data_IF_600918390003
#
_entry.id   IF_600918390003
#
_cell.length_a   1.000
_cell.length_b   1.000
_cell.length_c   1.000
_cell.angle_alpha   90.00
_cell.angle_beta   90.00
_cell.angle_gamma   90.00
#
_symmetry.space_group_name_H-M   'P 1'
#
loop_
_entity.id
_entity.type
_entity.pdbx_description
1 polymer ?
#
# COMPACT_ATOMS: atom_id res chain seq x y z
N UNK A 1 -22.71 5.26 39.05
CA UNK A 1 -21.97 6.34 38.63
C UNK A 1 -21.39 5.82 37.38
N UNK A 2 -21.90 6.26 35.88
CA UNK A 2 -21.49 6.02 35.10
C UNK A 2 -20.20 7.18 34.86
N UNK A 3 -18.73 6.40 33.97
CA UNK A 3 -18.22 7.25 33.79
C UNK A 3 -18.62 7.92 32.68
N UNK A 4 -18.08 9.08 32.31
CA UNK A 4 -18.04 9.63 31.22
C UNK A 4 -17.06 9.30 30.26
N UNK A 5 -17.34 9.70 28.70
CA UNK A 5 -16.00 9.28 27.74
C UNK A 5 -15.04 10.11 28.37
N UNK A 6 -13.82 9.39 28.67
CA UNK A 6 -12.28 10.56 28.24
C UNK A 6 -11.80 11.45 27.53
N UNK A 7 -11.78 12.66 27.86
CA UNK A 7 -11.68 13.96 26.96
C UNK A 7 -10.25 13.43 25.77
N UNK A 8 -10.35 13.72 24.97
CA UNK A 8 -9.03 13.68 23.98
C UNK A 8 -8.14 15.13 24.54
N UNK A 9 -7.03 13.85 24.95
CA UNK A 9 -5.80 15.42 25.52
C UNK A 9 -5.39 16.28 24.49
N UNK A 10 -5.72 17.34 24.05
CA UNK A 10 -5.28 18.08 23.75
C UNK A 10 -3.58 18.49 23.27
N UNK A 11 -3.21 18.24 22.54
CA UNK A 11 -1.46 18.47 22.43
C UNK A 11 -1.18 20.06 23.00
N UNK A 12 -0.01 19.60 23.50
CA UNK A 12 0.46 20.94 23.73
C UNK A 12 1.31 20.92 22.99
N UNK A 13 1.83 22.52 22.43
CA UNK A 13 2.81 23.02 22.01
C UNK A 13 4.17 22.31 21.64
N UNK A 14 4.45 21.59 22.74
CA UNK A 14 5.41 21.31 22.98
C UNK A 14 5.29 19.50 22.71
N UNK A 15 4.65 19.16 22.40
CA UNK A 15 4.25 17.47 22.22
C UNK A 15 4.45 16.91 20.98
N UNK A 16 5.13 16.28 20.55
CA UNK A 16 5.42 15.37 18.95
C UNK A 16 3.98 15.46 18.17
N UNK A 17 4.14 15.99 17.32
CA UNK A 17 2.71 16.46 16.57
C UNK A 17 2.49 14.96 15.95
N UNK A 18 1.51 15.60 15.80
CA UNK A 18 0.14 13.97 15.25
C UNK A 18 0.38 13.34 14.02
N UNK A 19 1.23 13.95 13.35
CA UNK A 19 1.35 13.93 11.84
C UNK A 19 2.55 12.89 11.70
N UNK A 20 3.27 12.76 13.43
CA UNK A 20 4.46 11.49 13.16
C UNK A 20 5.55 11.79 12.67
N UNK A 21 5.52 13.07 12.31
CA UNK A 21 6.93 14.12 11.76
C UNK A 21 8.15 14.15 12.36
N UNK A 22 8.02 13.96 13.82
CA UNK A 22 8.87 13.83 14.56
C UNK A 22 9.21 15.47 15.25
N UNK A 23 8.68 16.57 14.70
CA UNK A 23 8.40 17.90 14.96
C UNK A 23 7.58 17.60 16.12
N UNK A 24 8.00 19.17 16.97
CA UNK A 24 6.90 19.63 17.80
C UNK A 24 5.97 20.45 17.28
N UNK A 25 4.43 20.17 18.03
CA UNK A 25 3.38 20.48 17.15
C UNK A 25 3.32 22.03 16.91
N UNK A 26 4.13 22.84 17.81
CA UNK A 26 4.21 24.27 17.18
C UNK A 26 5.21 24.49 15.91
N UNK A 27 6.02 23.84 15.97
CA UNK A 27 6.37 23.75 14.22
C UNK A 27 6.21 22.53 13.38
N UNK A 28 4.99 22.42 13.82
CA UNK A 28 4.66 21.80 12.53
C UNK A 28 3.08 21.70 12.05
N UNK A 29 2.41 21.90 13.17
CA UNK A 29 0.81 21.96 12.89
C UNK A 29 0.22 22.80 13.57
N UNK A 30 0.66 23.35 14.56
CA UNK A 30 -0.09 24.36 15.35
C UNK A 30 -0.27 25.65 14.92
N UNK A 31 -2.25 25.30 14.67
CA UNK A 31 -3.09 26.38 14.26
C UNK A 31 -3.62 25.87 13.06
N UNK A 32 -3.13 24.58 12.51
CA UNK A 32 -4.06 24.08 12.00
C UNK A 32 -4.85 22.61 12.39
N UNK A 33 -6.34 22.51 11.64
CA UNK A 33 -6.95 21.55 11.97
C UNK A 33 -6.27 19.94 12.14
N UNK A 34 -7.27 19.24 13.46
CA UNK A 34 -6.56 18.27 13.43
C UNK A 34 -7.33 17.02 12.33
N UNK A 35 -6.95 16.17 11.36
CA UNK A 35 -8.38 15.68 11.05
C UNK A 35 -9.04 14.75 12.37
N UNK A 36 -10.12 14.52 11.80
CA UNK A 36 -11.04 13.96 12.95
C UNK A 36 -10.28 12.90 13.23
N UNK A 37 -10.53 12.26 14.50
CA UNK A 37 -10.20 10.80 14.77
C UNK A 37 -10.47 10.23 14.39
N UNK A 38 -9.72 9.44 14.10
CA UNK A 38 -9.90 7.87 13.30
C UNK A 38 -11.14 7.09 13.61
N UNK A 39 -12.43 7.01 12.93
CA UNK A 39 -12.91 6.52 13.83
C UNK A 39 -13.12 4.83 14.35
N UNK A 40 -13.35 4.90 15.73
CA UNK A 40 -13.09 3.51 16.45
C UNK A 40 -13.22 2.31 15.75
N UNK A 41 -13.07 1.69 14.81
CA UNK A 41 -13.25 0.71 13.62
C UNK A 41 -13.64 -0.23 15.19
N UNK A 42 -15.10 -0.86 14.61
CA UNK A 42 -15.68 -2.17 15.21
C UNK A 42 -14.72 -3.50 14.99
N UNK A 43 -13.11 -3.36 15.83
CA UNK A 43 -12.21 -4.77 15.66
C UNK A 43 -13.22 -5.61 15.95
N UNK A 44 -13.32 -6.46 14.03
CA UNK A 44 -14.03 -7.56 14.01
C UNK A 44 -13.01 -8.30 15.12
N UNK A 45 -14.03 -8.95 16.46
CA UNK A 45 -12.93 -10.07 16.96
C UNK A 45 -13.03 -11.13 16.53
N UNK A 46 -13.10 -11.39 14.76
CA UNK A 46 -12.91 -12.82 14.29
C UNK A 46 -11.83 -11.98 12.95
N UNK A 47 -10.45 -12.26 12.89
CA UNK A 47 -9.69 -11.69 12.10
C UNK A 47 -9.50 -12.36 10.45
N UNK A 48 -11.10 -13.82 10.46
CA UNK A 48 -11.23 -14.03 9.37
C UNK A 48 -12.02 -13.87 8.61
N UNK A 49 -13.48 -12.95 9.05
CA UNK A 49 -14.61 -12.03 9.01
C UNK A 49 -14.34 -10.93 8.20
N UNK A 50 -14.51 -11.68 6.72
CA UNK A 50 -14.99 -10.32 5.12
C UNK A 50 -15.65 -9.76 5.69
N UNK A 51 -15.50 -8.17 5.50
CA UNK A 51 -16.29 -7.00 5.60
C UNK A 51 -17.29 -6.95 4.28
N UNK A 52 -18.10 -7.20 4.10
CA UNK A 52 -19.37 -6.24 3.47
C UNK A 52 -19.78 -4.63 3.56
N UNK A 53 -19.20 -3.97 2.74
CA UNK A 53 -19.14 -2.64 3.06
C UNK A 53 -20.41 -2.05 2.87
N UNK A 54 -20.84 -1.27 3.86
CA UNK A 54 -21.75 -0.04 3.67
C UNK A 54 -21.58 1.10 2.35
N UNK A 55 -22.70 1.55 1.93
CA UNK A 55 -22.91 2.06 0.97
C UNK A 55 -22.09 3.66 1.33
N UNK A 56 -22.36 4.19 2.74
CA UNK A 56 -21.39 5.28 3.46
C UNK A 56 -19.74 5.32 3.11
N UNK A 57 -19.67 3.37 3.78
CA UNK A 57 -18.39 3.24 3.65
C UNK A 57 -17.30 2.90 2.32
N UNK A 58 -18.35 2.18 1.31
CA UNK A 58 -18.12 2.75 -0.01
C UNK A 58 -17.43 4.10 -0.58
N UNK A 59 -18.35 4.68 -0.58
CA UNK A 59 -18.25 6.05 -0.89
C UNK A 59 -17.10 7.44 0.21
N UNK A 60 -17.06 6.60 1.76
CA UNK A 60 -15.63 6.93 2.44
C UNK A 60 -14.16 6.54 1.46
N UNK A 61 -14.26 5.23 1.24
CA UNK A 61 -13.35 4.32 0.72
C UNK A 61 -12.69 4.97 -0.73
N UNK A 62 -14.07 5.57 -1.85
CA UNK A 62 -13.88 6.17 -2.78
C UNK A 62 -13.30 7.64 -2.83
N UNK A 63 -13.47 8.00 -1.50
CA UNK A 63 -12.89 9.52 -1.69
C UNK A 63 -11.74 9.29 -1.01
N UNK A 64 -11.30 8.42 -0.35
CA UNK A 64 -9.55 7.75 -0.03
C UNK A 64 -9.06 7.44 -0.91
N UNK A 65 -9.85 6.75 -1.96
CA UNK A 65 -9.00 6.39 -3.29
C UNK A 65 -8.70 7.31 -4.38
N UNK A 66 -9.56 8.17 -4.24
CA UNK A 66 -9.40 9.02 -5.37
C UNK A 66 -7.89 10.55 -4.83
N UNK A 67 -7.55 10.14 -3.44
CA UNK A 67 -6.50 10.69 -3.35
C UNK A 67 -5.10 10.67 -3.60
N UNK A 68 -6.14 9.17 -3.45
CA UNK A 68 -3.96 8.18 -3.24
C UNK A 68 -3.98 7.58 -4.99
N UNK A 69 -5.16 7.74 -6.03
CA UNK A 69 -4.70 8.18 -7.12
C UNK A 69 -4.02 9.58 -7.81
N UNK A 70 -4.71 10.55 -7.44
CA UNK A 70 -4.00 11.94 -7.56
C UNK A 70 -2.56 12.14 -6.76
N UNK A 71 -2.49 11.49 -5.56
CA UNK A 71 -1.11 11.50 -5.46
C UNK A 71 0.06 10.61 -6.13
N UNK A 72 -0.40 9.30 -6.85
CA UNK A 72 0.35 8.67 -7.92
C UNK A 72 0.29 9.65 -9.39
N UNK A 73 -0.48 10.38 -9.74
CA UNK A 73 -0.53 11.46 -10.76
C UNK A 73 0.11 12.46 -10.31
N UNK A 74 0.51 13.37 -9.38
CA UNK A 74 1.48 14.15 -8.55
C UNK A 74 2.93 13.29 -8.95
N UNK A 75 2.93 12.35 -8.83
CA UNK A 75 4.77 11.49 -8.63
C UNK A 75 4.77 11.17 -10.27
N UNK A 76 3.53 10.62 -11.17
CA UNK A 76 4.41 10.61 -12.25
C UNK A 76 4.73 11.70 -13.24
N UNK A 77 3.91 12.94 -12.84
CA UNK A 77 4.72 14.71 -13.06
C UNK A 77 5.80 14.87 -12.40
N UNK A 78 6.64 14.38 -11.49
CA UNK A 78 7.31 14.72 -10.96
C UNK A 78 8.69 14.17 -11.14
N UNK A 79 8.35 12.23 -11.23
CA UNK A 79 9.44 10.94 -10.86
C UNK A 79 10.61 11.13 -12.30
N UNK A 80 12.02 11.58 -11.54
CA UNK A 80 12.84 11.37 -12.76
C UNK A 80 14.12 10.93 -11.87
N UNK A 81 15.40 11.19 -13.19
CA UNK A 81 16.23 10.37 -12.69
C UNK A 81 16.84 11.62 -11.89
N UNK A 82 17.80 11.91 -10.76
CA UNK A 82 17.84 12.34 -9.75
C UNK A 82 17.38 12.90 -8.93
N UNK A 83 15.62 12.54 -9.08
CA UNK A 83 15.34 12.03 -7.33
C UNK A 83 15.79 11.32 -6.40
N UNK A 84 15.53 12.04 -5.28
CA UNK A 84 15.40 10.82 -4.43
C UNK A 84 14.38 10.12 -3.53
N UNK A 85 14.31 8.57 -3.33
CA UNK A 85 12.85 8.32 -2.36
C UNK A 85 12.57 8.85 -1.66
N UNK A 86 13.30 9.40 -0.54
CA UNK A 86 13.09 10.83 0.21
C UNK A 86 12.38 11.84 0.02
N UNK A 87 12.41 12.19 -1.52
CA UNK A 87 11.96 13.18 -2.02
C UNK A 87 10.77 12.93 -2.21
N UNK A 88 10.27 12.06 -2.84
CA UNK A 88 8.76 11.18 -2.86
C UNK A 88 8.25 10.94 -2.14
N UNK A 89 8.94 10.72 -0.52
CA UNK A 89 8.43 10.56 0.36
C UNK A 89 7.68 11.92 1.24
N UNK A 90 8.31 12.88 0.41
CA UNK A 90 8.22 14.41 1.16
C UNK A 90 7.19 15.05 0.56
N UNK A 91 7.02 14.60 -1.05
CA UNK A 91 6.18 15.33 -1.85
C UNK A 91 4.74 14.43 -1.34
N UNK A 92 4.59 13.39 -0.97
CA UNK A 92 3.23 12.48 -0.25
C UNK A 92 2.97 12.84 0.59
N UNK A 93 4.08 12.66 1.74
CA UNK A 93 3.55 12.74 3.06
C UNK A 93 3.37 15.07 3.30
N UNK A 94 3.58 15.74 2.28
CA UNK A 94 3.05 17.10 2.48
C UNK A 94 1.86 17.41 1.84
N UNK A 95 1.53 16.81 0.67
CA UNK A 95 0.32 16.83 -0.20
C UNK A 95 -0.55 16.36 0.91
N UNK A 96 -0.30 14.85 0.81
CA UNK A 96 -1.70 14.31 1.73
C UNK A 96 -1.90 14.97 3.09
N UNK A 97 -1.06 15.29 3.84
CA UNK A 97 -1.29 16.20 4.85
C UNK A 97 -2.10 18.13 4.33
N UNK A 98 -1.60 18.35 3.57
CA UNK A 98 -2.44 19.67 2.47
C UNK A 98 -3.91 19.03 2.65
N UNK A 99 -4.37 17.91 2.04
CA UNK A 99 -5.24 17.49 1.83
C UNK A 99 -6.12 17.10 3.37
N UNK A 100 -5.66 17.06 4.29
CA UNK A 100 -6.34 16.95 5.65
C UNK A 100 -6.48 15.54 6.01
N UNK A 101 -5.57 14.95 4.87
CA UNK A 101 -5.80 12.99 5.20
C UNK A 101 -3.93 12.76 6.39
N UNK A 102 -4.30 11.25 5.95
CA UNK A 102 -3.28 10.99 7.00
C UNK A 102 -2.49 10.08 6.39
N UNK A 103 -1.86 9.85 5.75
CA UNK A 103 -0.61 8.66 5.26
C UNK A 103 -0.58 7.32 6.37
N UNK A 104 -1.13 6.48 5.50
CA UNK A 104 -1.06 5.35 6.30
C UNK A 104 -0.01 4.29 6.66
N UNK A 105 0.81 4.32 6.02
CA UNK A 105 1.93 3.86 6.19
C UNK A 105 3.22 4.18 7.71
N UNK A 106 2.66 5.39 8.00
CA UNK A 106 3.60 6.29 8.62
C UNK A 106 3.01 5.58 10.23
N UNK A 107 4.16 4.95 10.97
CA UNK A 107 3.87 4.64 12.41
C UNK A 107 3.08 2.94 12.04
N UNK A 108 2.95 2.76 10.93
CA UNK A 108 1.99 1.27 10.65
C UNK A 108 3.38 0.18 11.80
N UNK A 109 2.09 -0.83 11.76
CA UNK A 109 2.59 -1.85 12.81
C UNK A 109 3.53 -1.61 14.27
N UNK A 110 3.23 -0.40 14.84
CA UNK A 110 3.70 0.30 15.96
C UNK A 110 3.78 -0.79 17.15
N UNK A 111 4.80 -1.36 18.01
CA UNK A 111 4.16 -2.98 18.64
C UNK A 111 4.21 -3.77 18.19
N UNK A 112 3.67 -4.03 17.09
CA UNK A 112 3.61 -4.94 16.20
C UNK A 112 4.11 -5.35 14.60
N UNK A 113 4.46 -4.55 14.35
CA UNK A 113 5.95 -4.20 13.06
C UNK A 113 7.20 -5.38 13.36
N UNK A 114 7.78 -5.56 12.38
CA UNK A 114 8.83 -6.31 12.49
C UNK A 114 10.09 -5.88 13.42
N UNK A 115 10.32 -6.67 14.30
CA UNK A 115 11.03 -6.69 15.55
C UNK A 115 10.45 -4.84 16.09
N UNK A 116 9.30 -5.31 16.31
CA UNK A 116 8.61 -3.92 16.63
C UNK A 116 9.13 -2.87 16.64
N UNK A 117 9.38 -2.66 15.65
CA UNK A 117 9.58 -1.30 14.77
C UNK A 117 8.61 -0.91 13.68
N UNK A 118 7.69 0.60 14.08
CA UNK A 118 6.90 0.99 12.97
C UNK A 118 7.96 1.19 11.55
N UNK A 119 6.86 1.11 11.09
CA UNK A 119 6.89 1.77 9.47
C UNK A 119 7.30 2.96 9.50
N UNK A 120 8.23 3.43 9.13
CA UNK A 120 9.19 5.09 9.65
C UNK A 120 8.61 6.20 8.38
N UNK A 121 8.35 5.97 7.70
CA UNK A 121 7.63 6.83 6.23
C UNK A 121 6.23 7.18 6.00
N UNK A 122 6.30 7.68 5.17
CA UNK A 122 4.74 7.98 4.15
C UNK A 122 3.89 7.21 3.30
N UNK A 123 5.27 6.69 2.21
CA UNK A 123 5.21 5.56 0.99
C UNK A 123 5.71 4.85 1.12
N UNK A 124 6.12 3.53 0.46
CA UNK A 124 6.74 2.81 0.31
C UNK A 124 7.47 3.02 -1.01
N UNK A 125 8.83 2.73 -1.29
CA UNK A 125 9.31 3.11 -2.36
C UNK A 125 10.46 1.86 -2.48
N UNK A 126 10.08 1.18 -3.80
CA UNK A 126 10.48 -0.18 -4.06
C UNK A 126 11.59 -0.21 -5.09
N UNK A 127 12.59 -0.18 -5.75
CA UNK A 127 13.21 0.14 -6.39
C UNK A 127 13.93 -1.73 -6.86
N UNK A 128 13.86 -1.55 -8.46
CA UNK A 128 14.71 -2.81 -9.18
C UNK A 128 14.41 -3.93 -8.39
N UNK A 129 15.33 -4.77 -7.44
CA UNK A 129 14.93 -5.77 -7.02
C UNK A 129 14.22 -5.63 -5.78
N UNK A 130 13.90 -5.01 -5.03
CA UNK A 130 13.10 -4.37 -3.77
C UNK A 130 11.51 -4.41 -4.50
N UNK A 131 11.10 -5.72 -3.92
CA UNK A 131 9.66 -6.56 -4.28
C UNK A 131 8.83 -5.31 -3.75
N UNK A 132 9.02 -5.11 -2.13
CA UNK A 132 7.61 -4.01 -1.55
C UNK A 132 8.76 -3.65 -0.35
N UNK A 133 7.55 -2.91 -0.01
CA UNK A 133 7.09 -2.03 1.74
C UNK A 133 9.06 -1.85 1.75
N UNK A 134 9.92 -1.11 0.84
CA UNK A 134 11.06 -0.38 0.50
C UNK A 134 10.75 0.78 1.08
N UNK A 135 11.70 0.97 2.28
CA UNK A 135 11.79 2.25 2.95
C UNK A 135 12.27 3.69 2.33
N UNK A 136 11.91 4.80 2.56
CA UNK A 136 11.72 5.41 1.51
C UNK A 136 13.91 6.06 2.00
N UNK A 137 14.91 6.72 1.30
CA UNK A 137 15.97 7.40 1.99
C UNK A 137 16.48 8.25 1.14
N UNK A 138 17.77 8.06 0.97
CA UNK A 138 18.70 9.73 -0.05
C UNK A 138 18.62 8.68 -1.06
N UNK A 139 18.91 7.38 -1.77
CA UNK A 139 18.72 6.42 -2.67
C UNK A 139 18.35 7.55 -3.62
N UNK A 140 19.21 7.85 -4.86
CA UNK A 140 18.64 8.78 -5.92
C UNK A 140 18.56 7.57 -6.71
N UNK A 141 17.41 8.17 -7.81
CA UNK A 141 16.93 7.17 -8.98
C UNK A 141 17.59 7.65 -10.26
N UNK A 142 18.22 6.59 -10.96
CA UNK A 142 19.33 6.63 -12.07
C UNK A 142 18.60 6.34 -13.30
N UNK A 143 18.77 6.77 -14.74
CA UNK A 143 18.50 5.77 -15.92
C UNK A 143 18.59 4.65 -15.94
N UNK A 144 17.97 3.76 -15.95
CA UNK A 144 17.66 2.07 -15.93
C UNK A 144 16.81 2.14 -14.89
N UNK A 145 16.46 2.60 -13.96
CA UNK A 145 15.58 1.92 -12.76
C UNK A 145 14.01 1.64 -13.03
N UNK A 146 13.57 1.01 -12.34
CA UNK A 146 12.06 0.51 -12.15
C UNK A 146 12.10 1.13 -11.06
N UNK A 147 10.83 2.01 -10.41
CA UNK A 147 10.14 1.94 -9.13
C UNK A 147 8.59 1.75 -8.97
N UNK A 148 8.65 0.40 -7.74
CA UNK A 148 7.28 0.53 -7.50
C UNK A 148 6.96 1.64 -6.29
N UNK A 149 6.03 3.01 -6.27
CA UNK A 149 5.73 3.60 -5.43
C UNK A 149 4.44 3.61 -5.22
N UNK A 150 3.99 3.02 -3.52
CA UNK A 150 3.04 2.36 -2.91
C UNK A 150 2.31 3.20 -2.27
N UNK A 151 0.99 3.77 -2.51
CA UNK A 151 0.34 4.81 -1.11
C UNK A 151 -0.52 4.36 -1.06
N UNK A 152 -1.16 4.62 0.60
CA UNK A 152 -2.32 4.80 1.16
C UNK A 152 -2.74 5.88 1.84
N UNK A 153 -3.82 6.17 1.82
CA UNK A 153 -4.11 7.38 2.73
C UNK A 153 -5.45 6.97 3.72
N UNK A 154 -5.28 7.94 4.35
CA UNK A 154 -6.91 7.63 5.14
C UNK A 154 -7.44 9.05 5.32
N UNK A 155 -8.63 8.89 4.38
CA UNK A 155 -9.53 10.30 4.64
C UNK A 155 -10.87 10.08 5.70
N UNK A 156 -11.36 10.91 6.29
CA UNK A 156 -12.31 10.70 7.44
C UNK A 156 -12.65 9.60 7.84
N UNK A 157 -10.98 8.51 7.76
CA UNK A 157 -10.94 7.11 8.33
C UNK A 157 -11.15 6.10 7.91
N UNK A 158 -11.25 6.43 6.39
CA UNK A 158 -11.34 5.11 5.44
C UNK A 158 -10.41 4.98 4.31
N UNK A 159 -9.63 3.91 3.99
CA UNK A 159 -8.62 3.68 3.60
C UNK A 159 -8.33 3.85 1.79
N UNK A 160 -7.92 4.19 1.39
CA UNK A 160 -7.32 4.29 -0.04
C UNK A 160 -5.55 4.08 -0.39
N UNK A 161 -5.85 2.86 -0.99
CA UNK A 161 -4.50 1.51 -1.38
C UNK A 161 -4.67 1.36 -3.04
N UNK A 162 -3.02 1.97 -3.20
CA UNK A 162 -2.97 2.02 -4.81
C UNK A 162 -1.17 2.15 -4.81
N UNK A 163 -1.02 1.02 -5.51
CA UNK A 163 0.72 1.39 -6.10
C UNK A 163 0.90 1.56 -7.17
N UNK A 164 2.03 2.47 -8.10
CA UNK A 164 2.11 2.29 -9.56
C UNK A 164 3.96 2.11 -9.69
N UNK A 165 3.89 1.35 -11.00
CA UNK A 165 5.52 1.56 -11.50
C UNK A 165 5.77 2.38 -12.29
N UNK A 166 6.99 2.98 -12.13
CA UNK A 166 7.70 4.17 -13.02
C UNK A 166 8.53 3.27 -13.66
N UNK A 167 9.35 3.25 -14.75
CA UNK A 167 10.06 3.21 -15.18
C UNK A 167 11.07 5.07 -15.35
N UNK A 168 12.50 4.70 -15.23
CA UNK A 168 13.01 5.80 -15.30
C UNK A 168 13.91 5.81 -16.77
N UNK A 169 13.77 6.70 -17.03
CA UNK A 169 14.47 7.02 -18.65
C UNK A 169 15.00 5.41 -19.45
N UNK A 170 15.62 4.95 -20.09
CA UNK A 170 15.37 4.13 -20.72
C UNK A 170 15.87 2.81 -19.88
N UNK A 171 15.07 1.82 -20.59
CA UNK A 171 15.65 0.52 -18.83
C UNK A 171 15.89 -1.03 -20.46
N UNK A 172 16.72 -2.00 -20.11
CA UNK A 172 16.54 -2.94 -20.89
C UNK A 172 15.30 -3.91 -21.14
N UNK A 173 14.66 -4.08 -22.66
CA UNK A 173 14.14 -4.71 -22.92
C UNK A 173 12.97 -5.70 -22.03
N UNK A 174 13.74 -6.58 -21.51
CA UNK A 174 13.83 -7.29 -20.39
C UNK A 174 13.06 -7.00 -19.21
N UNK A 175 13.69 -5.94 -18.68
CA UNK A 175 12.41 -5.18 -17.45
C UNK A 175 11.42 -4.37 -17.86
N UNK A 176 11.52 -3.81 -19.37
CA UNK A 176 10.49 -2.82 -19.65
C UNK A 176 9.22 -4.10 -19.94
N UNK A 177 9.49 -5.43 -20.75
CA UNK A 177 8.56 -6.56 -20.59
C UNK A 177 8.19 -6.84 -18.97
N UNK A 178 8.76 -6.89 -18.19
CA UNK A 178 8.37 -7.12 -16.81
C UNK A 178 7.36 -6.41 -16.70
N UNK A 179 7.63 -4.82 -16.47
CA UNK A 179 6.81 -4.24 -16.21
C UNK A 179 5.44 -4.19 -17.14
N UNK A 180 5.56 -4.48 -18.23
CA UNK A 180 4.12 -4.59 -19.16
C UNK A 180 3.47 -5.88 -18.33
N UNK A 181 4.16 -7.12 -18.55
CA UNK A 181 3.63 -8.73 -18.31
C UNK A 181 3.21 -7.89 -16.72
N UNK A 182 3.78 -7.86 -16.04
CA UNK A 182 2.61 -7.58 -14.53
C UNK A 182 1.86 -6.99 -14.31
N UNK A 183 1.73 -5.78 -15.25
CA UNK A 183 0.48 -4.91 -15.48
C UNK A 183 -0.40 -5.74 -16.05
N UNK A 184 -0.29 -6.82 -17.23
CA UNK A 184 -1.42 -7.82 -17.64
C UNK A 184 -1.28 -8.73 -16.74
N UNK A 185 -0.85 -8.77 -15.63
CA UNK A 185 -1.26 -10.14 -14.83
C UNK A 185 -2.14 -9.43 -13.86
N UNK A 186 -1.92 -8.28 -13.40
CA UNK A 186 -3.01 -7.67 -12.85
C UNK A 186 -4.26 -7.32 -13.50
N UNK A 187 -4.42 -6.72 -14.51
CA UNK A 187 -5.52 -6.55 -15.56
C UNK A 187 -6.54 -8.20 -15.64
N UNK A 188 -5.78 -9.38 -15.90
CA UNK A 188 -5.97 -10.52 -16.19
C UNK A 188 -6.71 -11.12 -14.85
N UNK A 189 -6.34 -10.24 -13.50
CA UNK A 189 -6.32 -10.65 -12.09
C UNK A 189 -8.37 -10.27 -11.77
N UNK A 190 -8.06 -8.43 -12.11
CA UNK A 190 -9.24 -7.68 -12.16
C UNK A 190 -9.99 -8.56 -13.09
N UNK A 191 -10.11 -8.71 -14.24
CA UNK A 191 -10.94 -9.82 -14.94
C UNK A 191 -11.85 -10.83 -14.32
N UNK A 192 -11.01 -11.75 -13.31
CA UNK A 192 -11.90 -12.35 -12.72
C UNK A 192 -12.97 -12.23 -10.96
N UNK A 193 -12.94 -10.81 -11.26
CA UNK A 193 -13.57 -10.05 -10.14
C UNK A 193 -15.06 -10.21 -10.82
N UNK A 194 -15.91 -11.18 -10.10
CA UNK A 194 -17.37 -10.79 -10.19
C UNK A 194 -17.80 -11.23 -9.11
N UNK A 195 -19.03 -10.62 -8.72
CA UNK A 195 -19.90 -11.89 -7.79
C UNK A 195 -20.81 -13.28 -8.17
N UNK A 196 -20.13 -14.06 -6.91
CA UNK A 196 -20.25 -15.58 -7.17
C UNK A 196 -18.80 -15.94 -7.43
N UNK A 197 -17.86 -15.26 -8.22
CA UNK A 197 -16.43 -15.71 -8.25
C UNK A 197 -15.83 -16.39 -6.66
N UNK A 198 -14.63 -16.89 -7.16
CA UNK A 198 -13.64 -17.25 -5.67
C UNK A 198 -12.35 -16.30 -6.02
N UNK A 199 -11.76 -16.65 -4.95
CA UNK A 199 -10.37 -15.81 -4.83
C UNK A 199 -9.37 -16.04 -5.33
N UNK A 200 -9.51 -17.51 -5.40
CA UNK A 200 -8.15 -18.06 -6.61
C UNK A 200 -8.50 -18.37 -7.71
N UNK A 201 -9.60 -17.68 -8.45
CA UNK A 201 -9.88 -17.46 -9.75
C UNK A 201 -8.98 -16.19 -10.26
N UNK A 202 -8.33 -15.44 -9.28
CA UNK A 202 -7.90 -14.35 -9.12
C UNK A 202 -6.37 -14.70 -9.61
N UNK A 203 -6.21 -15.27 -8.19
CA UNK A 203 -5.16 -16.22 -8.69
C UNK A 203 -4.06 -17.25 -9.56
N UNK A 204 -4.65 -17.81 -10.20
CA UNK A 204 -4.95 -18.76 -11.13
C UNK A 204 -4.45 -18.08 -12.36
N UNK A 205 -5.37 -16.68 -12.64
CA UNK A 205 -5.10 -16.07 -14.12
C UNK A 205 -4.03 -15.78 -14.11
N UNK A 206 -3.38 -14.79 -13.03
CA UNK A 206 -2.23 -14.34 -12.81
C UNK A 206 -1.01 -15.26 -12.99
N UNK A 207 -1.03 -16.24 -12.05
CA UNK A 207 0.22 -17.18 -12.08
C UNK A 207 0.11 -17.91 -13.44
N UNK A 208 -0.99 -18.27 -14.51
CA UNK A 208 -0.95 -18.99 -15.47
C UNK A 208 -0.07 -18.10 -16.51
N UNK A 209 -0.42 -16.65 -16.50
CA UNK A 209 0.28 -15.72 -17.58
C UNK A 209 1.51 -15.60 -16.94
N UNK A 210 2.30 -15.00 -16.12
CA UNK A 210 3.21 -15.21 -15.36
C UNK A 210 4.43 -16.04 -15.66
N UNK A 211 3.86 -17.12 -15.26
CA UNK A 211 4.57 -18.76 -15.42
C UNK A 211 4.69 -19.22 -16.92
N UNK A 212 3.96 -18.74 -17.77
CA UNK A 212 3.71 -18.78 -19.09
C UNK A 212 5.09 -18.25 -19.87
N UNK A 213 5.07 -17.28 -19.33
CA UNK A 213 6.65 -16.52 -19.75
C UNK A 213 7.93 -16.61 -19.52
N UNK A 214 7.46 -17.57 -18.08
CA UNK A 214 9.11 -18.39 -17.76
C UNK A 214 9.45 -17.05 -16.39
N UNK A 215 8.20 -16.39 -16.05
CA UNK A 215 8.44 -15.26 -14.69
C UNK A 215 7.78 -16.34 -13.81
N UNK A 216 7.92 -15.59 -12.42
CA UNK A 216 7.67 -16.51 -10.78
C UNK A 216 6.79 -15.77 -10.33
N UNK A 217 5.65 -16.04 -9.44
CA UNK A 217 4.90 -15.50 -8.87
C UNK A 217 5.66 -15.59 -7.35
N UNK A 218 5.81 -13.82 -6.52
CA UNK A 218 6.22 -14.04 -5.13
C UNK A 218 5.15 -14.43 -4.27
N UNK A 219 5.09 -15.25 -3.12
CA UNK A 219 4.10 -16.13 -2.84
C UNK A 219 4.15 -15.81 -0.82
N UNK A 220 5.04 -15.12 -0.62
CA UNK A 220 5.05 -14.48 0.45
C UNK A 220 4.17 -13.09 1.11
N UNK A 221 3.88 -12.73 0.00
CA UNK A 221 3.10 -11.57 0.20
C UNK A 221 1.75 -11.82 -0.43
N UNK A 222 0.63 -10.78 -0.50
CA UNK A 222 -0.43 -10.88 -1.27
C UNK A 222 -1.68 -9.57 -1.27
N UNK A 223 -2.53 -9.66 -2.03
CA UNK A 223 -3.14 -8.59 -1.73
C UNK A 223 -4.17 -8.77 -0.52
N UNK A 224 -4.88 -8.07 0.08
CA UNK A 224 -5.82 -8.48 1.13
C UNK A 224 -7.33 -6.90 0.86
N UNK A 225 -8.10 -7.22 2.03
CA UNK A 225 -9.48 -6.59 1.99
C UNK A 225 -8.84 -5.13 2.78
N UNK A 226 -9.35 -4.26 2.19
CA UNK A 226 -8.44 -2.89 2.59
C UNK A 226 -10.04 -2.16 2.93
N UNK A 227 -9.72 -0.81 3.17
CA UNK A 227 -10.93 0.18 3.40
C UNK A 227 -11.55 1.01 4.91
N UNK A 228 -12.24 -0.09 5.92
CA UNK A 228 -12.38 0.19 7.37
C UNK A 228 -10.93 0.33 8.36
N UNK A 229 -10.38 -1.05 7.68
CA UNK A 229 -8.89 -1.20 8.38
C UNK A 229 -7.99 -0.72 7.18
N UNK A 230 -6.38 -1.14 7.62
CA UNK A 230 -5.78 -1.15 6.17
C UNK A 230 -5.58 -2.31 5.13
N UNK A 231 -5.40 -2.79 6.80
CA UNK A 231 -5.45 -4.87 6.19
C UNK A 231 -6.74 -5.32 6.87
N UNK A 232 -7.35 -5.91 5.86
CA UNK A 232 -8.94 -6.68 5.97
C UNK A 232 -8.16 -8.17 5.61
N UNK A 233 -9.39 -8.71 6.05
CA UNK A 233 -9.95 -9.69 5.15
C UNK A 233 -10.98 -9.65 4.06
N UNK A 234 -10.48 -10.23 2.83
CA UNK A 234 -9.99 -11.89 2.46
C UNK A 234 -8.68 -11.60 1.96
N UNK A 235 -7.76 -12.70 2.88
CA UNK A 235 -6.60 -12.91 1.74
C UNK A 235 -6.72 -12.90 0.06
N UNK A 236 -6.02 -12.06 -0.76
CA UNK A 236 -5.81 -12.32 -2.29
C UNK A 236 -4.23 -12.58 -2.83
N UNK A 237 -4.67 -14.32 -2.90
CA UNK A 237 -3.18 -14.58 -3.50
C UNK A 237 -2.87 -14.16 -4.61
N UNK A 238 -1.83 -14.07 -5.26
CA UNK A 238 -1.37 -14.01 -6.89
C UNK A 238 -1.15 -15.29 -7.17
N UNK A 239 -1.43 -16.53 -6.89
CA UNK A 239 -1.50 -17.77 -7.63
C UNK A 239 -2.60 -18.28 -6.63
N UNK A 240 -2.74 -19.61 -7.56
CA UNK A 240 -3.93 -20.40 -7.15
C UNK A 240 -4.39 -21.74 -7.79
N UNK A 241 -5.53 -21.85 -7.59
CA UNK A 241 -6.41 -23.35 -7.97
C UNK A 241 -7.89 -22.53 -8.58
N UNK A 242 -8.07 -22.49 -9.95
CA UNK A 242 -9.67 -21.80 -9.68
C UNK A 242 -10.93 -22.26 -9.15
N UNK A 243 -11.64 -21.67 -9.12
CA UNK A 243 -12.50 -22.21 -8.28
C UNK A 243 -12.51 -22.56 -6.41
N UNK A 244 -11.26 -21.83 -6.23
CA UNK A 244 -10.93 -22.41 -4.65
C UNK A 244 -10.92 -20.84 -4.29
N UNK A 245 -10.79 -20.73 -2.82
CA UNK A 245 -10.64 -19.43 -1.84
C UNK A 245 -11.86 -18.65 -1.39
N UNK A 246 -11.89 -17.99 -1.08
CA UNK A 246 -13.59 -17.25 -0.42
C UNK A 246 -14.02 -16.52 -1.83
N UNK A 247 -15.42 -16.34 -1.35
CA UNK A 247 -16.60 -16.34 -2.20
C UNK A 247 -16.45 -14.54 -2.24
N UNK A 248 -16.06 -14.37 -3.68
CA UNK A 248 -16.49 -12.66 -3.86
C UNK A 248 -18.07 -12.37 -3.96
N UNK A 249 -18.21 -11.28 -3.32
CA UNK A 249 -19.46 -10.79 -2.69
C UNK A 249 -19.37 -9.40 -3.47
N UNK A 250 -21.04 -9.05 -3.76
CA UNK A 250 -21.16 -7.28 -4.22
C UNK A 250 -20.44 -6.52 -2.83
N UNK A 251 -20.10 -5.29 -2.73
CA UNK A 251 -19.12 -4.32 -2.01
C UNK A 251 -17.90 -4.85 -0.58
N UNK A 252 -17.81 -6.24 -1.47
CA UNK A 252 -16.46 -6.43 -0.69
C UNK A 252 -15.39 -5.32 -1.53
N UNK A 253 -14.32 -4.81 -0.92
CA UNK A 253 -12.98 -4.22 -1.46
C UNK A 253 -12.02 -4.53 -0.69
N UNK A 254 -11.52 -4.99 -1.65
CA UNK A 254 -9.53 -5.41 -1.66
C UNK A 254 -8.61 -5.07 -2.80
N UNK A 255 -7.19 -5.31 -2.40
CA UNK A 255 -6.06 -4.60 -3.37
C UNK A 255 -5.98 -6.13 -4.07
N UNK A 256 -5.49 -5.92 -5.70
CA UNK A 256 -4.64 -6.62 -6.40
C UNK A 256 -3.58 -6.47 -6.59
N UNK A 257 -2.55 -7.06 -6.37
CA UNK A 257 -1.09 -6.54 -5.61
C UNK A 257 -0.14 -7.65 -6.58
N UNK A 258 -0.05 -7.99 -7.98
CA UNK A 258 0.90 -9.08 -8.07
C UNK A 258 2.42 -8.91 -8.43
N UNK A 259 3.21 -9.37 -7.52
CA UNK A 259 4.47 -9.11 -7.57
C UNK A 259 5.11 -10.40 -7.86
N UNK A 260 6.24 -9.89 -9.18
CA UNK A 260 6.23 -11.17 -10.66
C UNK A 260 7.95 -10.66 -10.52
N UNK A 261 8.80 -11.78 -10.49
CA UNK A 261 9.90 -11.74 -10.35
C UNK A 261 10.57 -12.42 -11.85
N UNK A 262 11.69 -11.92 -12.38
CA UNK A 262 12.16 -12.76 -13.58
C UNK A 262 13.07 -13.80 -13.36
N UNK A 263 13.30 -13.86 -11.84
CA UNK A 263 13.97 -15.48 -11.63
C UNK A 263 12.84 -16.04 -10.78
N UNK A 264 13.68 -16.10 -9.44
CA UNK A 264 13.06 -17.05 -8.25
C UNK A 264 11.77 -16.35 -7.50
N UNK A 265 10.66 -17.11 -6.83
CA UNK A 265 9.42 -16.09 -6.58
C UNK A 265 10.46 -16.19 -4.94
N UNK A 266 11.27 -16.49 -4.27
CA UNK A 266 11.12 -16.51 -2.90
C UNK A 266 11.84 -14.89 -2.57
N UNK A 267 11.93 -14.13 -1.50
CA UNK A 267 11.91 -13.35 -1.03
C UNK A 267 12.72 -12.96 0.32
N UNK A 268 13.66 -12.16 0.42
CA UNK A 268 14.10 -12.04 1.97
C UNK A 268 13.88 -10.68 2.44
N UNK A 269 13.99 -10.27 4.01
CA UNK A 269 13.63 -9.41 4.48
C UNK A 269 14.90 -8.88 4.73
N UNK A 270 15.03 -7.53 4.56
CA UNK A 270 16.74 -6.91 4.74
C UNK A 270 16.32 -6.57 6.54
N UNK A 271 17.73 -6.31 7.11
CA UNK A 271 17.77 -5.92 8.27
C UNK A 271 16.79 -4.83 8.76
N UNK A 272 16.36 -4.08 8.22
CA UNK A 272 15.51 -3.12 8.92
C UNK A 272 13.85 -3.39 9.32
N UNK A 273 13.88 -4.84 8.52
CA UNK A 273 12.56 -5.69 8.96
C UNK A 273 11.38 -5.09 8.17
N UNK A 274 11.64 -4.58 6.99
CA UNK A 274 10.60 -3.94 6.17
C UNK A 274 10.98 -4.37 4.98
N UNK A 275 11.72 -3.54 4.44
CA UNK A 275 12.01 -4.14 2.58
C UNK A 275 12.51 -5.92 2.28
N UNK A 276 11.79 -6.06 1.33
CA UNK A 276 11.65 -7.33 0.84
C UNK A 276 12.29 -7.22 -0.18
N UNK A 277 13.11 -8.13 -0.50
CA UNK A 277 14.11 -8.05 -1.75
C UNK A 277 13.79 -9.87 -2.48
N UNK A 278 14.22 -9.71 -3.93
CA UNK A 278 14.51 -10.85 -4.71
C UNK A 278 15.59 -11.67 -3.53
N UNK A 279 15.73 -13.20 -3.79
CA UNK A 279 16.83 -13.88 -3.50
C UNK A 279 17.74 -13.77 -4.28
N UNK A 280 17.77 -13.60 -5.57
CA UNK A 280 18.71 -13.87 -6.70
C UNK A 280 18.83 -12.48 -7.37
N UNK A 281 17.90 -11.11 -6.60
CA UNK A 281 18.58 -9.90 -7.81
C UNK A 281 17.80 -9.67 -8.91
N UNK A 282 16.87 -10.64 -9.22
CA UNK A 282 16.00 -10.34 -10.25
C UNK A 282 14.96 -9.77 -10.35
#
# INVERSE_FOLDING_TARGET
MKKGPESSKELSRNDPCWCGSGKKFKKCHLGREQPPPRPKASVSQNPRRILIKTEEQLEGIRKSSRLTRDLLDMIEDRIEAGVSTNQINEWVHEETLTQGAIPAPLNYGRGKGPRGRPFPKSVCTSINEVICHGIPNEQILVDGDIINVDVTCIVDGYFGDASRMFIIGEVPDATRKLVEETRKCLELGIAQVRPGGKTGDIGHAIQTHAESLGYSVVRDFCGHGVGVEFHEAPQILHYGTPGTGDLMQENMVFTIEPMINMGRPESRILGDGWTAVTVDGS
#
